data_IF_279798089251
#
_entry.id   IF_279798089251
#
_cell.length_a   1.000
_cell.length_b   1.000
_cell.length_c   1.000
_cell.angle_alpha   90.00
_cell.angle_beta   90.00
_cell.angle_gamma   90.00
#
_symmetry.space_group_name_H-M   'P 1'
#
loop_
_entity.id
_entity.type
_entity.pdbx_description
1 polymer ?
#
# COMPACT_ATOMS: atom_id res chain seq x y z
N UNK A 1 -5.83 2.95 -22.05
CA UNK A 1 -4.60 3.91 -21.61
C UNK A 1 -3.15 3.08 -21.19
N UNK A 2 -2.25 3.01 -21.47
CA UNK A 2 -0.99 2.42 -21.13
C UNK A 2 -0.48 3.07 -20.33
N UNK A 3 -0.39 3.24 -18.50
CA UNK A 3 -0.14 4.04 -17.84
C UNK A 3 1.32 4.12 -17.84
N UNK A 4 1.89 3.04 -18.12
CA UNK A 4 3.65 3.25 -18.38
C UNK A 4 4.31 3.66 -19.73
N UNK A 5 3.58 4.48 -20.32
CA UNK A 5 4.01 4.89 -21.71
C UNK A 5 3.66 6.32 -21.07
N UNK A 6 3.17 6.75 -20.45
CA UNK A 6 2.91 8.45 -19.97
C UNK A 6 3.73 9.11 -19.47
N UNK A 7 3.61 10.12 -19.90
CA UNK A 7 4.73 11.36 -19.69
C UNK A 7 5.13 11.60 -17.79
N UNK A 8 4.21 11.16 -17.14
CA UNK A 8 3.50 11.24 -15.86
C UNK A 8 4.35 10.52 -15.26
N UNK A 9 4.58 8.99 -15.59
CA UNK A 9 4.94 8.16 -15.14
C UNK A 9 6.39 7.47 -15.38
N UNK A 10 6.82 8.06 -16.57
CA UNK A 10 8.26 8.15 -16.73
C UNK A 10 8.92 9.10 -15.98
N UNK A 11 8.34 10.64 -15.65
CA UNK A 11 9.20 11.51 -15.20
C UNK A 11 9.14 11.56 -13.29
N UNK A 12 7.77 10.50 -12.88
CA UNK A 12 8.14 10.15 -11.76
C UNK A 12 8.95 9.03 -11.45
N UNK A 13 8.86 7.71 -12.25
CA UNK A 13 10.01 6.59 -12.41
C UNK A 13 10.95 6.81 -12.15
N UNK A 14 11.84 8.47 -12.89
CA UNK A 14 12.81 8.99 -13.06
C UNK A 14 13.28 9.24 -11.45
N UNK A 15 12.39 10.24 -10.86
CA UNK A 15 12.72 10.63 -9.63
C UNK A 15 13.03 9.59 -8.30
N UNK A 16 12.14 8.46 -8.79
CA UNK A 16 12.13 7.91 -7.69
C UNK A 16 13.56 6.69 -7.60
N UNK A 17 13.80 6.49 -9.02
CA UNK A 17 15.74 5.83 -9.31
C UNK A 17 16.13 6.85 -9.01
N UNK A 18 16.66 8.34 -9.11
CA UNK A 18 17.74 8.96 -8.86
C UNK A 18 17.44 9.28 -7.16
N UNK A 19 16.66 9.43 -6.45
CA UNK A 19 16.28 9.33 -5.29
C UNK A 19 16.29 8.14 -4.55
N UNK A 20 15.96 7.40 -4.64
CA UNK A 20 16.14 5.74 -3.93
C UNK A 20 16.68 4.33 -4.45
N UNK A 21 17.16 4.59 -5.70
CA UNK A 21 17.68 3.95 -6.38
C UNK A 21 17.26 3.00 -6.80
N UNK A 22 15.90 3.29 -6.74
CA UNK A 22 14.77 1.65 -6.83
C UNK A 22 14.38 2.13 -8.52
N UNK A 23 14.51 1.67 -9.66
CA UNK A 23 13.92 1.39 -10.87
C UNK A 23 12.41 0.95 -11.13
N UNK A 24 11.32 1.48 -10.29
CA UNK A 24 9.73 1.04 -10.36
C UNK A 24 9.23 0.43 -11.58
N UNK A 25 10.13 0.11 -12.69
CA UNK A 25 9.29 -0.57 -13.86
C UNK A 25 10.04 -1.94 -13.81
N UNK A 26 10.85 -2.20 -12.44
CA UNK A 26 11.17 -3.44 -12.40
C UNK A 26 10.25 -4.35 -11.94
N UNK A 27 9.64 -3.74 -11.46
CA UNK A 27 8.11 -4.27 -10.29
C UNK A 27 7.08 -4.53 -10.93
N UNK A 28 6.97 -4.04 -12.27
CA UNK A 28 5.71 -3.75 -13.33
C UNK A 28 5.84 -5.01 -14.15
N UNK A 29 5.20 -5.94 -13.44
CA UNK A 29 4.77 -7.15 -14.48
C UNK A 29 3.50 -6.95 -15.12
N UNK A 30 3.05 -7.80 -15.92
CA UNK A 30 1.94 -7.87 -17.31
C UNK A 30 0.97 -7.94 -15.58
N UNK A 31 -0.14 -7.02 -15.57
CA UNK A 31 -0.44 -7.94 -13.98
C UNK A 31 -1.98 -8.64 -14.96
N UNK A 32 -2.04 -9.94 -14.94
CA UNK A 32 -3.29 -10.68 -15.21
C UNK A 32 -3.27 -11.81 -14.04
N UNK A 33 -2.13 -11.64 -12.95
CA UNK A 33 -2.21 -12.28 -11.77
C UNK A 33 -3.07 -11.99 -10.78
N UNK A 34 -4.21 -12.63 -10.37
CA UNK A 34 -4.80 -12.30 -9.03
C UNK A 34 -4.13 -12.39 -8.04
N UNK A 35 -3.81 -11.17 -6.90
CA UNK A 35 -3.25 -10.84 -6.06
C UNK A 35 -3.38 -12.10 -4.62
N UNK A 36 -2.64 -12.50 -4.71
CA UNK A 36 -3.34 -14.26 -3.61
C UNK A 36 -2.59 -13.15 -2.04
N UNK A 37 -3.67 -12.29 -1.34
CA UNK A 37 -3.43 -12.54 0.13
C UNK A 37 -3.27 -13.40 1.14
N UNK A 38 -3.36 -14.09 0.69
CA UNK A 38 -3.49 -15.30 2.22
C UNK A 38 -2.60 -15.84 1.94
N UNK A 39 -1.81 -16.14 0.40
CA UNK A 39 -0.95 -16.82 0.64
C UNK A 39 0.40 -15.84 1.02
N UNK A 40 0.18 -14.72 0.67
CA UNK A 40 0.87 -13.78 1.16
C UNK A 40 1.27 -13.45 2.32
N UNK A 41 -0.04 -13.49 3.48
CA UNK A 41 -0.75 -13.21 4.77
C UNK A 41 0.53 -14.48 5.19
N UNK A 42 0.24 -16.13 4.76
CA UNK A 42 0.51 -17.52 5.57
C UNK A 42 2.55 -17.05 5.77
N UNK A 43 2.87 -16.80 4.54
CA UNK A 43 4.62 -16.73 4.09
C UNK A 43 5.43 -15.50 4.84
N UNK A 44 4.46 -14.50 4.70
CA UNK A 44 5.45 -13.56 5.05
C UNK A 44 4.95 -12.84 6.30
N UNK A 45 3.23 -13.04 7.18
CA UNK A 45 3.49 -12.35 8.32
C UNK A 45 3.80 -13.48 9.79
N UNK A 46 4.43 -12.81 10.56
CA UNK A 46 3.95 -13.51 11.88
C UNK A 46 2.70 -13.52 12.74
N UNK A 47 3.05 -14.56 13.28
CA UNK A 47 1.60 -15.13 14.12
C UNK A 47 0.65 -14.16 14.59
N UNK A 48 1.74 -13.04 15.23
CA UNK A 48 0.81 -11.49 16.14
C UNK A 48 0.58 -11.22 15.15
N UNK A 49 1.01 -10.55 13.96
CA UNK A 49 0.20 -9.90 12.54
C UNK A 49 -1.09 -10.44 12.19
N UNK A 50 -0.71 -11.98 11.71
CA UNK A 50 -2.23 -12.86 11.11
C UNK A 50 -3.21 -12.35 12.27
N UNK A 51 -2.95 -12.42 13.75
CA UNK A 51 -4.37 -12.58 14.43
C UNK A 51 -4.36 -11.21 14.43
N UNK A 52 -3.62 -10.22 14.94
CA UNK A 52 -4.28 -8.57 15.01
C UNK A 52 -5.03 -8.25 13.36
N UNK A 53 -4.57 -8.95 12.30
CA UNK A 53 -5.34 -8.90 10.75
C UNK A 53 -7.22 -9.66 10.82
N UNK A 54 -6.98 -10.71 11.75
CA UNK A 54 -8.43 -11.65 11.91
C UNK A 54 -9.68 -10.75 12.90
N UNK A 55 -8.47 -10.38 13.90
CA UNK A 55 -9.35 -9.65 14.79
C UNK A 55 -10.11 -8.58 14.36
N UNK A 56 -9.07 -7.34 13.41
CA UNK A 56 -9.29 -6.07 12.83
C UNK A 56 -10.55 -6.92 11.59
N UNK A 57 -10.74 -7.51 10.42
CA UNK A 57 -11.64 -8.51 9.98
C UNK A 57 -12.74 -8.88 10.73
N UNK A 58 -12.62 -9.72 11.81
CA UNK A 58 -14.32 -9.77 12.59
C UNK A 58 -14.58 -8.65 13.45
N UNK A 59 -14.06 -7.85 13.67
CA UNK A 59 -14.58 -6.27 14.52
C UNK A 59 -15.69 -5.47 13.52
N UNK A 60 -15.08 -5.81 11.52
CA UNK A 60 -15.18 -4.66 10.97
C UNK A 60 -14.35 -2.84 11.15
N UNK A 61 -13.31 -3.03 11.80
CA UNK A 61 -12.59 -1.81 12.33
C UNK A 61 -12.45 -0.86 10.95
N UNK A 62 -12.86 0.34 11.45
CA UNK A 62 -12.55 1.00 10.02
C UNK A 62 -11.68 2.26 10.94
N UNK A 63 -10.85 2.37 11.95
CA UNK A 63 -9.86 2.98 12.57
C UNK A 63 -8.90 1.99 13.20
N UNK A 64 -7.77 1.94 13.18
CA UNK A 64 -6.57 1.25 13.53
C UNK A 64 -5.52 2.01 13.91
N UNK A 65 -5.16 1.65 15.25
CA UNK A 65 -4.24 1.88 15.79
C UNK A 65 -3.28 0.92 16.05
N UNK A 66 -2.21 0.73 15.51
CA UNK A 66 -0.78 0.05 15.86
C UNK A 66 -0.38 0.27 16.64
N UNK A 67 -0.30 0.49 18.44
CA UNK A 67 0.68 0.32 19.39
C UNK A 67 1.30 -0.95 19.58
N UNK A 68 3.00 -0.09 19.82
CA UNK A 68 3.64 -1.16 20.25
C UNK A 68 4.92 -0.82 20.40
N UNK A 69 6.18 -1.29 20.48
CA UNK A 69 7.71 -1.22 20.86
C UNK A 69 8.58 -0.91 19.41
N UNK A 70 9.73 -0.42 19.60
CA UNK A 70 10.57 0.11 18.66
C UNK A 70 10.44 -1.64 18.29
N UNK A 71 10.41 -1.47 16.86
CA UNK A 71 11.16 -2.62 15.81
C UNK A 71 10.15 -4.28 15.81
N UNK A 72 8.81 -3.75 16.37
CA UNK A 72 7.77 -4.86 16.18
C UNK A 72 6.80 -4.84 15.38
N UNK A 73 7.56 -4.43 13.94
CA UNK A 73 6.93 -4.49 12.81
C UNK A 73 5.23 -3.64 12.45
N UNK A 74 5.12 -2.60 13.19
CA UNK A 74 3.88 -1.80 13.10
C UNK A 74 4.01 -0.96 11.44
N UNK A 75 4.87 -0.76 11.65
CA UNK A 75 5.09 0.26 9.78
C UNK A 75 4.93 -0.84 8.90
N UNK A 76 5.38 -1.83 9.20
CA UNK A 76 5.19 -3.23 7.99
C UNK A 76 3.79 -3.69 7.81
N UNK A 77 3.34 -3.78 8.76
CA UNK A 77 1.73 -4.29 8.97
C UNK A 77 1.16 -3.07 8.43
N UNK A 78 1.17 -2.12 8.66
CA UNK A 78 0.43 -0.56 8.69
C UNK A 78 0.24 -0.65 6.78
N UNK A 79 1.38 -0.18 6.47
CA UNK A 79 2.02 -0.46 4.79
C UNK A 79 1.40 -1.80 4.14
N UNK A 80 1.11 -2.86 4.72
CA UNK A 80 0.22 -3.88 4.69
C UNK A 80 -0.89 -3.53 3.79
N UNK A 81 -1.66 -3.37 5.57
CA UNK A 81 -2.98 -2.94 5.09
C UNK A 81 -3.66 -2.06 4.10
N UNK A 82 -2.96 -0.62 4.06
CA UNK A 82 -2.35 -0.02 3.23
C UNK A 82 -2.53 -0.42 1.82
N UNK A 83 -1.96 -1.06 1.55
CA UNK A 83 -1.82 -1.80 0.72
C UNK A 83 -2.75 -3.04 -0.41
N UNK A 84 -3.13 -3.68 0.78
CA UNK A 84 -4.33 -4.58 0.67
C UNK A 84 -5.39 -3.95 0.25
N UNK A 85 -5.76 -2.78 1.09
CA UNK A 85 -6.95 -1.54 1.00
C UNK A 85 -6.95 -0.95 -0.30
N UNK A 86 -6.17 -0.82 -0.74
CA UNK A 86 -5.88 -0.11 -2.54
C UNK A 86 -6.07 -1.65 -3.40
N UNK A 87 -6.12 -2.07 -3.32
CA UNK A 87 -6.41 -3.71 -4.08
C UNK A 87 -7.41 -3.65 -4.19
N UNK A 88 -8.32 -4.16 -2.07
CA UNK A 88 -9.65 -4.43 -2.54
C UNK A 88 -10.56 -3.60 -3.27
N UNK A 89 -10.33 -2.07 -3.14
CA UNK A 89 -11.19 -1.40 -2.94
C UNK A 89 -11.09 -0.51 -4.48
N UNK A 90 -9.93 -1.18 -5.44
CA UNK A 90 -9.74 -0.66 -6.59
C UNK A 90 -10.32 0.22 -7.38
N UNK A 91 -11.93 -0.64 -7.50
CA UNK A 91 -13.34 -0.16 -8.33
C UNK A 91 -13.70 1.26 -7.80
N UNK A 92 -13.58 1.25 -5.98
CA UNK A 92 -13.81 2.73 -6.13
C UNK A 92 -13.16 4.11 -6.34
N UNK A 93 -11.74 3.60 -6.74
CA UNK A 93 -10.23 4.58 -7.31
C UNK A 93 -10.50 4.93 -7.97
N UNK A 94 -11.59 4.71 -9.14
CA UNK A 94 -11.22 4.38 -10.87
C UNK A 94 -12.57 6.21 -10.93
N UNK A 95 -12.77 7.03 -9.47
CA UNK A 95 -13.08 8.20 -9.85
C UNK A 95 -11.92 9.11 -8.85
N UNK A 96 -11.78 10.13 -9.58
CA UNK A 96 -11.35 11.17 -9.51
C UNK A 96 -11.36 12.50 -7.24
N UNK A 97 -11.61 11.23 -6.90
CA UNK A 97 -12.36 12.13 -5.32
C UNK A 97 -11.78 10.80 -4.24
N UNK A 98 -11.02 10.10 -4.48
CA UNK A 98 -10.37 9.41 -3.22
C UNK A 98 -8.75 9.91 -3.07
N UNK A 99 -8.97 10.85 -1.72
CA UNK A 99 -7.92 11.18 -0.85
C UNK A 99 -7.24 10.54 -0.02
N UNK A 100 -5.66 9.86 -0.33
CA UNK A 100 -5.07 9.37 0.67
C UNK A 100 -4.48 10.34 1.71
N UNK A 101 -4.83 10.10 2.98
CA UNK A 101 -3.61 10.62 3.70
C UNK A 101 -2.74 10.02 4.60
N UNK A 102 -1.76 10.16 4.61
CA UNK A 102 -0.60 9.39 4.85
C UNK A 102 0.29 10.38 5.84
N UNK A 103 -0.22 9.94 7.30
CA UNK A 103 0.67 10.74 8.36
C UNK A 103 2.08 10.47 8.78
N UNK A 104 2.95 11.10 9.08
CA UNK A 104 3.79 10.50 10.00
C UNK A 104 3.90 11.38 11.10
N UNK A 105 4.51 11.49 12.35
CA UNK A 105 4.60 12.09 13.61
C UNK A 105 5.23 13.92 12.96
N UNK A 106 5.99 13.62 12.34
CA UNK A 106 6.90 15.37 11.46
C UNK A 106 5.95 15.67 10.63
N UNK A 107 5.28 14.90 9.50
CA UNK A 107 4.67 15.93 8.70
C UNK A 107 3.37 15.01 8.11
N UNK A 108 2.63 15.84 7.62
CA UNK A 108 1.49 14.50 6.80
C UNK A 108 1.92 15.15 5.19
N UNK A 109 1.81 13.63 4.66
CA UNK A 109 1.93 13.22 3.14
C UNK A 109 0.38 13.15 2.87
N UNK A 110 0.14 13.95 2.34
CA UNK A 110 -1.76 13.96 1.29
C UNK A 110 -1.06 13.14 0.41
N UNK A 111 -1.46 12.60 -0.06
CA UNK A 111 -0.95 11.54 -1.46
C UNK A 111 -2.58 11.95 -2.11
N UNK A 112 -2.85 12.62 -3.10
CA UNK A 112 -3.64 13.23 -3.62
C UNK A 112 -2.90 12.20 -4.79
N UNK A 113 -4.28 11.42 -5.34
CA UNK A 113 -4.06 10.66 -6.51
C UNK A 113 -4.92 11.42 -7.12
N UNK A 114 -4.17 12.66 -7.59
CA UNK A 114 -5.35 13.43 -8.72
C UNK A 114 -4.99 12.53 -10.19
N UNK A 115 -5.96 12.04 -10.80
CA UNK A 115 -5.84 12.12 -12.06
C UNK A 115 -6.16 13.43 -12.87
#
# INVERSE_FOLDING_TARGET
>A
MNLYQTKLFKTLQKQCKNQFGIDISQFVKPINSLINFDQFEEKHLTLNQKNVIKSIQKNNEKKIILSGGIASGKTYLACYLFIKSLFENKNLYSSDTNNFIIGNSQRSVEVNVLG
#
